data_IF_771814535087
#
_entry.id   IF_771814535087
#
_cell.length_a   1.000
_cell.length_b   1.000
_cell.length_c   1.000
_cell.angle_alpha   90.00
_cell.angle_beta   90.00
_cell.angle_gamma   90.00
#
_symmetry.space_group_name_H-M   'P 1'
#
loop_
_entity.id
_entity.type
_entity.pdbx_description
1 polymer ?
#
# COMPACT_ATOMS: atom_id res chain seq x y z
N UNK A 1 -4.11 15.68 21.16
CA UNK A 1 -3.57 14.34 20.61
C UNK A 1 -2.95 13.83 19.63
N UNK A 2 -2.10 13.07 19.98
CA UNK A 2 -0.79 12.92 18.95
C UNK A 2 -1.79 12.06 17.50
N UNK A 3 -1.70 12.16 16.82
CA UNK A 3 -2.01 11.04 15.24
C UNK A 3 -1.47 9.90 15.39
N UNK A 4 -1.74 8.80 14.80
CA UNK A 4 -0.99 7.69 14.87
C UNK A 4 0.11 7.84 14.00
N UNK A 5 0.99 6.79 14.20
CA UNK A 5 2.01 6.89 13.93
C UNK A 5 2.02 6.35 12.06
N UNK A 6 2.49 6.53 10.95
CA UNK A 6 1.85 5.96 9.98
C UNK A 6 3.10 4.74 9.79
N UNK A 7 2.48 3.98 9.03
CA UNK A 7 3.01 3.05 8.12
C UNK A 7 2.99 2.61 6.96
N UNK A 8 3.91 1.96 6.56
CA UNK A 8 4.10 1.93 4.68
C UNK A 8 3.71 0.24 4.69
N UNK A 9 2.60 -0.07 4.12
CA UNK A 9 3.00 -1.41 3.63
C UNK A 9 3.63 -1.56 2.18
N UNK A 10 4.43 -2.62 1.73
CA UNK A 10 4.83 -2.63 0.46
C UNK A 10 4.14 -4.21 -0.03
N UNK A 11 3.48 -3.85 -1.09
CA UNK A 11 2.73 -4.70 -1.83
C UNK A 11 3.35 -5.57 -3.12
N UNK A 12 4.13 -6.44 -3.68
CA UNK A 12 4.23 -7.01 -4.57
C UNK A 12 2.99 -7.24 -5.74
N UNK A 13 2.78 -7.27 -6.48
CA UNK A 13 1.50 -8.00 -7.11
C UNK A 13 1.48 -8.14 -8.50
N UNK A 14 0.90 -8.94 -9.31
CA UNK A 14 1.17 -8.88 -10.54
C UNK A 14 0.39 -7.67 -11.55
N UNK A 15 1.33 -7.53 -12.51
CA UNK A 15 1.03 -6.14 -12.78
C UNK A 15 0.24 -6.30 -14.40
N UNK A 16 -1.19 -5.99 -13.91
CA UNK A 16 -2.41 -6.41 -15.05
C UNK A 16 -3.24 -4.98 -14.50
N UNK A 17 -4.42 -4.92 -15.56
CA UNK A 17 -5.40 -3.52 -15.48
C UNK A 17 -6.35 -4.09 -14.35
N UNK A 18 -6.80 -3.28 -13.34
CA UNK A 18 -7.60 -3.99 -12.39
C UNK A 18 -6.98 -4.05 -11.03
N UNK A 19 -5.59 -4.37 -10.91
CA UNK A 19 -5.29 -4.62 -9.70
C UNK A 19 -5.67 -2.97 -8.71
N UNK A 20 -5.16 -2.15 -9.00
CA UNK A 20 -5.19 -1.42 -8.01
C UNK A 20 -6.61 -1.04 -7.75
N UNK A 21 -7.32 -0.99 -8.41
CA UNK A 21 -8.74 -0.89 -8.04
C UNK A 21 -9.03 -1.87 -7.15
N UNK A 22 -8.61 -3.18 -7.26
CA UNK A 22 -9.30 -3.96 -6.17
C UNK A 22 -8.20 -3.85 -4.77
N UNK A 23 -7.14 -3.59 -5.12
CA UNK A 23 -6.64 -2.93 -3.38
C UNK A 23 -7.33 -1.94 -3.25
N UNK A 24 -7.24 -0.87 -3.71
CA UNK A 24 -7.92 0.45 -3.02
C UNK A 24 -9.55 -0.02 -2.40
N UNK A 25 -9.90 -1.06 -3.25
CA UNK A 25 -11.10 -0.88 -2.72
C UNK A 25 -11.52 -1.82 -1.44
N UNK A 26 -10.44 -2.79 -1.22
CA UNK A 26 -10.61 -3.58 -0.50
C UNK A 26 -10.27 -2.49 1.03
N UNK A 27 -9.64 -1.40 0.98
CA UNK A 27 -9.46 -0.41 1.68
C UNK A 27 -10.52 0.58 2.24
N UNK A 28 -11.34 0.91 1.09
CA UNK A 28 -12.44 1.80 0.99
C UNK A 28 -13.99 0.89 1.56
N UNK A 29 -13.90 -0.34 1.71
CA UNK A 29 -14.66 -1.46 1.71
C UNK A 29 -14.69 -1.60 3.57
N UNK A 30 -13.85 -1.10 4.20
CA UNK A 30 -13.43 -1.47 5.09
C UNK A 30 -13.57 0.19 5.73
N UNK A 31 -13.39 1.44 5.20
CA UNK A 31 -13.32 2.58 6.01
C UNK A 31 -12.43 2.70 6.48
N UNK A 32 -10.81 2.25 6.03
CA UNK A 32 -10.09 2.28 5.93
C UNK A 32 -9.42 3.15 4.39
N UNK A 33 -8.50 4.32 5.54
CA UNK A 33 -7.93 5.45 4.85
C UNK A 33 -6.76 5.21 4.13
N UNK A 34 -6.27 5.46 3.12
CA UNK A 34 -4.78 5.51 2.62
C UNK A 34 -4.64 6.65 2.19
N UNK A 35 -3.49 7.10 3.02
CA UNK A 35 -2.59 8.40 2.90
C UNK A 35 -2.13 8.89 1.63
N UNK A 36 -1.47 7.85 1.36
CA UNK A 36 -0.45 8.03 -0.07
C UNK A 36 -0.16 6.48 -0.36
N UNK A 37 -0.19 6.55 -1.94
CA UNK A 37 -0.06 5.70 -3.17
C UNK A 37 1.41 5.65 -4.08
N UNK A 38 1.98 4.95 -3.91
CA UNK A 38 3.39 5.03 -4.63
C UNK A 38 3.36 3.67 -5.44
N UNK A 39 3.18 3.29 -6.91
CA UNK A 39 2.91 2.37 -7.24
C UNK A 39 3.90 2.07 -9.24
N UNK A 40 5.28 1.37 -8.95
CA UNK A 40 5.96 1.56 -10.05
C UNK A 40 6.35 -0.11 -10.25
N UNK A 41 5.79 0.07 -11.93
CA UNK A 41 7.10 -1.20 -12.49
C UNK A 41 8.42 -1.89 -11.55
N UNK A 42 8.32 -2.75 -11.62
CA UNK A 42 9.59 -3.89 -11.05
C UNK A 42 10.16 -5.04 -12.06
N UNK A 43 11.41 -5.38 -11.95
CA UNK A 43 11.91 -6.46 -12.84
C UNK A 43 11.78 -6.21 -14.01
N UNK A 44 10.92 -7.17 -14.82
CA UNK A 44 10.78 -6.70 -16.62
C UNK A 44 9.68 -5.94 -16.56
N UNK A 45 9.08 -5.74 -15.83
CA UNK A 45 7.78 -5.17 -15.93
C UNK A 45 6.18 -6.01 -15.75
N UNK A 46 6.41 -7.39 -15.59
CA UNK A 46 5.10 -8.31 -15.00
C UNK A 46 5.02 -8.34 -13.96
N UNK A 47 5.25 -7.52 -13.01
CA UNK A 47 4.91 -7.20 -11.52
C UNK A 47 5.20 -5.69 -11.07
N UNK A 48 4.27 -5.12 -9.95
CA UNK A 48 4.42 -4.35 -9.81
C UNK A 48 4.82 -3.83 -7.99
N UNK A 49 5.60 -3.25 -7.65
CA UNK A 49 5.55 -2.31 -5.96
C UNK A 49 4.21 -1.14 -6.18
N UNK A 50 3.94 -1.97 -5.03
CA UNK A 50 2.92 -0.64 -4.40
C UNK A 50 3.01 -0.48 -3.26
N UNK A 51 3.44 0.94 -2.74
CA UNK A 51 3.79 1.22 -1.51
C UNK A 51 2.36 2.13 -1.06
N UNK A 52 1.60 1.81 0.57
CA UNK A 52 0.74 2.29 0.77
C UNK A 52 0.85 2.92 2.13
N UNK A 53 0.88 4.33 2.50
CA UNK A 53 0.68 4.66 3.05
C UNK A 53 -0.51 5.00 4.22
N UNK A 54 -0.17 3.98 5.04
CA UNK A 54 -1.71 4.13 6.12
C UNK A 54 -1.23 4.38 7.50
N UNK A 55 -2.63 4.81 8.33
CA UNK A 55 -2.04 4.90 9.36
C UNK A 55 -2.09 3.42 10.38
N UNK A 56 -1.54 3.51 11.41
CA UNK A 56 -1.36 2.19 12.30
C UNK A 56 -2.97 2.32 12.86
N UNK A 57 -3.12 0.97 13.25
CA UNK A 57 -4.84 0.79 13.61
C UNK A 57 -5.13 -0.54 14.16
N UNK A 58 -5.68 -0.84 14.63
CA UNK A 58 -6.40 -2.25 15.22
C UNK A 58 -6.44 -3.11 14.31
N UNK A 59 -7.15 -2.77 12.83
CA UNK A 59 -7.22 -3.57 12.10
C UNK A 59 -6.42 -3.60 11.26
N UNK A 60 -5.75 -3.57 11.07
CA UNK A 60 -4.03 -2.90 9.84
C UNK A 60 -3.64 -4.56 9.83
N UNK A 61 -3.79 -5.41 10.98
CA UNK A 61 -3.47 -7.14 10.76
C UNK A 61 -4.15 -7.51 9.89
N UNK A 62 -5.44 -7.59 10.30
CA UNK A 62 -6.53 -7.55 9.07
C UNK A 62 -6.57 -7.45 7.92
N UNK A 63 -6.52 -6.19 7.54
CA UNK A 63 -6.22 -5.65 6.60
C UNK A 63 -4.53 -6.51 5.45
N UNK A 64 -4.02 -6.36 6.60
CA UNK A 64 -2.65 -7.36 5.68
C UNK A 64 -3.38 -8.85 5.44
N UNK A 65 -3.96 -9.23 6.11
CA UNK A 65 -4.28 -11.16 6.03
C UNK A 65 -5.38 -10.83 5.09
N UNK A 66 -6.53 -9.74 4.66
CA UNK A 66 -6.94 -9.55 3.74
C UNK A 66 -6.36 -9.30 2.07
N UNK A 67 -5.76 -8.57 2.67
CA UNK A 67 -4.68 -7.87 1.24
C UNK A 67 -4.07 -9.33 0.17
N UNK A 68 -3.37 -10.21 1.35
CA UNK A 68 -2.77 -11.14 1.30
C UNK A 68 -3.59 -12.45 0.38
N UNK A 69 -4.74 -12.15 0.78
CA UNK A 69 -5.73 -13.13 0.06
C UNK A 69 -6.16 -12.67 -1.69
N UNK A 70 -6.29 -11.75 -1.90
CA UNK A 70 -6.13 -11.12 -3.53
C UNK A 70 -5.13 -11.87 -4.35
N UNK A 71 -6.07 -12.19 -5.20
CA UNK A 71 -4.98 -13.59 -6.14
C UNK A 71 -3.71 -12.51 -6.75
N UNK A 72 -3.78 -11.66 -6.78
CA UNK A 72 -2.84 -11.02 -7.95
C UNK A 72 -1.52 -10.27 -6.82
N UNK A 73 -2.17 -10.39 -5.64
CA UNK A 73 -0.69 -10.21 -4.51
C UNK A 73 0.10 -11.75 -4.46
N UNK A 74 1.13 -11.19 -4.66
CA UNK A 74 2.37 -11.99 -4.53
C UNK A 74 2.68 -12.33 -3.34
N UNK A 75 2.86 -10.53 -2.44
CA UNK A 75 3.52 -10.52 -1.26
C UNK A 75 3.46 -9.62 -0.77
N UNK A 76 3.15 -9.79 0.61
CA UNK A 76 3.06 -8.49 1.28
C UNK A 76 3.81 -8.13 2.70
N UNK A 77 3.87 -6.79 3.18
CA UNK A 77 4.69 -6.79 4.12
C UNK A 77 4.50 -5.60 4.92
N UNK A 78 5.17 -5.23 6.04
CA UNK A 78 5.42 -3.51 6.22
C UNK A 78 6.97 -3.01 6.15
N UNK A 79 6.76 -1.99 5.30
CA UNK A 79 8.13 -1.55 4.97
C UNK A 79 8.50 -0.13 5.71
N UNK A 80 9.40 0.01 6.74
CA UNK A 80 9.72 1.14 7.73
C UNK A 80 10.31 1.67 6.66
N UNK A 81 11.25 1.25 6.02
CA UNK A 81 12.42 2.08 5.26
C UNK A 81 11.79 2.68 4.40
N UNK A 82 10.32 2.39 4.04
CA UNK A 82 10.37 3.16 2.70
C UNK A 82 9.01 4.38 3.18
N UNK A 83 9.42 4.71 3.87
CA UNK A 83 8.56 6.05 4.65
C UNK A 83 8.94 7.44 4.33
N UNK A 84 10.57 7.31 3.52
CA UNK A 84 11.15 8.18 3.01
C UNK A 84 11.14 8.31 1.82
N UNK A 85 10.10 7.48 1.21
CA UNK A 85 10.05 7.92 -0.01
C UNK A 85 8.42 9.16 -0.67
N UNK A 86 7.30 8.56 0.54
CA UNK A 86 6.62 9.60 0.73
C UNK A 86 6.97 11.36 1.17
N UNK A 87 8.16 10.96 2.04
CA UNK A 87 8.55 12.22 2.58
C UNK A 87 9.79 13.08 1.26
N UNK A 88 9.58 12.60 0.37
CA UNK A 88 10.96 12.89 -0.81
C UNK A 88 9.63 13.38 -1.74
N UNK A 89 7.99 12.54 -2.25
CA UNK A 89 7.43 13.22 -2.58
C UNK A 89 6.88 14.82 -2.72
N UNK A 90 6.65 15.23 -1.45
CA UNK A 90 5.98 15.93 -0.73
C UNK A 90 6.49 17.70 -1.62
N UNK A 91 7.53 17.87 -1.79
CA UNK A 91 7.60 19.24 -2.45
C UNK A 91 6.91 19.06 -4.07
N UNK A 92 6.66 17.76 -4.49
CA UNK A 92 6.03 17.58 -5.68
C UNK A 92 4.38 17.87 -5.49
N UNK A 93 3.81 17.78 -4.62
CA UNK A 93 2.63 17.65 -4.24
C UNK A 93 1.93 19.02 -3.35
N UNK A 94 2.99 19.80 -3.26
CA UNK A 94 2.53 20.83 -2.14
C UNK A 94 2.81 21.96 -2.66
#
# INVERSE_FOLDING_TARGET
MRPKADVVLRLHVRNHPGVMSHVCGLFARRAFNVEGILCLPVDDGTRSAILLLVHDDDRLDQMILQLRKLEDVVDIGRAHDAREAFAAARPYVQ
#
